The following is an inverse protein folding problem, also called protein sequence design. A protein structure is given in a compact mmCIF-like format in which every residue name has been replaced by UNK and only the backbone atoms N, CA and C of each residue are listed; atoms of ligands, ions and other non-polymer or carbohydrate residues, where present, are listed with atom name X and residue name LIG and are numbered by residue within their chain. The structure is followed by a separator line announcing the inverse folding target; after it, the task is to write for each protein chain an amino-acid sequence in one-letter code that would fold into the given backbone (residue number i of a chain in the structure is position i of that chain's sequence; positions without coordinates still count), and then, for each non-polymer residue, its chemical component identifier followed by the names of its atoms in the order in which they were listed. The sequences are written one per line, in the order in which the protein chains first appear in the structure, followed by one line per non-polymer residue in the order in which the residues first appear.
data_IF_585054295124
#
_entry.id   IF_585054295124
#
_cell.length_a   1.000
_cell.length_b   1.000
_cell.length_c   1.000
_cell.angle_alpha   90.00
_cell.angle_beta   90.00
_cell.angle_gamma   90.00
#
_symmetry.space_group_name_H-M   'P 1'
#
loop_
_entity.id
_entity.type
_entity.pdbx_description
1 polymer ?
#
# COMPACT_ATOMS: atom_id res chain seq x y z
N UNK A 1 18.18 41.85 -14.16
CA UNK A 1 19.00 41.03 -15.04
C UNK A 1 18.14 39.65 -14.87
N UNK A 2 17.22 39.27 -14.96
CA UNK A 2 16.85 37.96 -14.15
C UNK A 2 16.93 36.81 -15.32
N UNK A 3 18.02 35.96 -15.48
CA UNK A 3 19.04 35.22 -15.50
C UNK A 3 17.63 33.99 -15.59
N UNK A 4 16.34 33.79 -16.13
CA UNK A 4 15.36 32.64 -16.41
C UNK A 4 16.33 31.57 -17.72
N UNK A 5 17.61 31.26 -17.05
CA UNK A 5 17.57 29.95 -18.23
C UNK A 5 17.11 28.79 -18.09
N UNK A 6 16.20 28.60 -18.77
CA UNK A 6 14.81 27.58 -19.18
C UNK A 6 15.71 26.39 -18.46
N UNK A 7 16.33 25.74 -18.71
CA UNK A 7 17.51 24.78 -18.78
C UNK A 7 17.63 24.16 -17.51
N UNK A 8 17.64 25.02 -16.55
CA UNK A 8 18.45 25.22 -14.78
C UNK A 8 16.71 24.28 -14.28
N UNK A 9 16.27 25.32 -14.33
CA UNK A 9 14.18 24.84 -14.00
C UNK A 9 13.91 23.68 -14.12
N UNK A 10 13.70 23.18 -16.02
CA UNK A 10 13.72 21.80 -16.24
C UNK A 10 14.54 20.92 -15.76
N UNK A 11 15.70 21.14 -15.29
CA UNK A 11 16.86 20.00 -14.49
C UNK A 11 16.42 19.97 -13.47
N UNK A 12 16.09 20.97 -12.79
CA UNK A 12 15.72 20.71 -11.01
C UNK A 12 14.40 20.11 -10.55
N UNK A 13 13.46 20.15 -11.95
CA UNK A 13 12.14 19.82 -12.16
C UNK A 13 11.99 18.06 -11.86
N UNK A 14 13.28 17.66 -12.87
CA UNK A 14 13.37 16.06 -12.90
C UNK A 14 13.81 15.59 -12.11
N UNK A 15 15.06 17.03 -11.27
CA UNK A 15 15.54 15.41 -10.28
C UNK A 15 14.42 15.87 -9.08
N UNK A 16 13.56 16.92 -8.80
CA UNK A 16 12.33 16.68 -8.19
C UNK A 16 11.67 15.41 -8.13
N UNK A 17 10.98 15.18 -9.15
CA UNK A 17 10.52 14.43 -10.29
C UNK A 17 11.00 12.98 -9.51
N UNK A 18 12.17 12.75 -9.53
CA UNK A 18 12.80 11.49 -9.23
C UNK A 18 12.80 11.33 -8.16
N UNK A 19 13.46 12.33 -7.16
CA UNK A 19 13.05 12.05 -5.68
C UNK A 19 12.01 12.12 -5.00
N UNK A 20 10.63 12.31 -5.37
CA UNK A 20 9.35 12.19 -5.03
C UNK A 20 8.79 10.88 -5.81
N UNK A 21 9.61 10.04 -6.51
CA UNK A 21 9.20 8.54 -6.94
C UNK A 21 9.70 7.81 -6.77
N UNK A 22 10.74 7.70 -6.01
CA UNK A 22 11.61 7.42 -5.05
C UNK A 22 11.56 7.53 -3.90
N UNK A 23 10.91 8.31 -3.54
CA UNK A 23 10.21 8.37 -1.87
C UNK A 23 8.92 7.66 -1.85
N UNK A 24 7.85 8.14 -2.83
CA UNK A 24 7.20 7.18 -3.11
C UNK A 24 7.05 5.78 -3.35
N UNK A 25 7.72 5.50 -4.02
CA UNK A 25 8.06 3.79 -3.93
C UNK A 25 8.28 3.08 -3.10
N UNK A 26 9.69 3.85 -2.06
CA UNK A 26 10.01 3.73 -0.89
C UNK A 26 8.66 3.26 0.55
N UNK A 27 8.06 4.17 0.39
CA UNK A 27 7.02 4.63 1.36
C UNK A 27 6.01 3.36 1.18
N UNK A 28 5.60 2.96 -0.19
CA UNK A 28 4.73 1.90 -0.71
C UNK A 28 5.25 0.65 -0.25
N UNK A 29 6.52 0.83 -0.10
CA UNK A 29 7.03 -0.85 0.25
C UNK A 29 6.91 -1.08 1.87
N UNK A 30 7.27 0.26 2.55
CA UNK A 30 7.20 0.47 3.84
C UNK A 30 5.50 -0.15 4.18
N UNK A 31 4.95 1.04 3.69
CA UNK A 31 3.46 0.35 3.90
C UNK A 31 2.56 -1.00 3.80
N UNK A 32 3.32 -1.70 2.64
CA UNK A 32 2.85 -2.83 2.43
C UNK A 32 3.20 -3.66 3.29
N UNK A 33 4.40 -3.38 4.03
CA UNK A 33 5.49 -4.11 5.27
C UNK A 33 4.09 -4.10 5.91
N UNK A 34 4.23 -2.93 6.46
CA UNK A 34 3.57 -2.73 7.76
C UNK A 34 2.00 -3.04 7.68
N UNK A 35 1.32 -2.87 6.46
CA UNK A 35 -0.20 -3.50 6.48
C UNK A 35 -0.24 -5.30 6.60
N UNK A 36 0.65 -6.22 5.96
CA UNK A 36 0.77 -7.69 6.12
C UNK A 36 1.36 -7.87 8.10
N UNK A 37 2.16 -6.93 8.54
CA UNK A 37 2.79 -7.15 10.15
C UNK A 37 1.13 -7.16 10.47
N UNK A 38 0.36 -5.92 10.35
CA UNK A 38 -0.88 -5.97 10.99
C UNK A 38 -1.49 -7.09 10.69
N UNK A 39 -2.07 -7.74 9.70
CA UNK A 39 -2.95 -8.73 9.49
C UNK A 39 -2.48 -9.48 10.06
N UNK A 40 -0.86 -10.15 10.41
CA UNK A 40 -0.93 -11.11 10.69
C UNK A 40 -0.54 -11.13 12.34
N UNK A 41 -0.28 -10.14 12.81
CA UNK A 41 -0.31 -10.08 14.32
C UNK A 41 -2.53 -9.75 14.85
N UNK A 42 -2.94 -9.15 14.15
CA UNK A 42 -3.87 -9.10 14.28
C UNK A 42 -4.69 -11.27 14.35
N UNK A 43 -4.23 -11.43 13.41
CA UNK A 43 -4.47 -12.79 13.18
C UNK A 43 -4.56 -13.80 14.18
N UNK A 44 -2.92 -13.36 14.65
CA UNK A 44 -2.16 -14.37 15.84
C UNK A 44 -2.91 -13.53 16.99
N UNK A 45 -3.05 -12.73 17.34
CA UNK A 45 -3.38 -12.48 18.95
C UNK A 45 -4.80 -12.45 18.79
N UNK A 46 -5.40 -11.98 17.97
CA UNK A 46 -6.99 -12.22 18.34
C UNK A 46 -7.87 -13.34 17.75
N UNK A 47 -7.39 -14.06 16.20
CA UNK A 47 -7.92 -14.95 16.07
C UNK A 47 -7.31 -16.43 16.69
N UNK A 48 -5.81 -16.49 16.78
CA UNK A 48 -6.08 -17.81 17.24
C UNK A 48 -5.94 -18.06 18.96
N UNK A 49 -5.91 -17.00 19.43
CA UNK A 49 -6.47 -16.93 20.95
C UNK A 49 -7.81 -17.27 21.33
N UNK A 50 -8.80 -17.04 20.06
CA UNK A 50 -9.95 -16.99 20.32
C UNK A 50 -10.69 -18.61 19.48
N UNK A 51 -9.95 -19.41 18.27
CA UNK A 51 -9.84 -20.50 17.94
C UNK A 51 -9.26 -21.39 18.68
N UNK A 52 -8.97 -21.86 19.76
CA UNK A 52 -8.07 -22.75 20.66
C UNK A 52 -8.07 -24.49 19.70
N UNK A 53 -8.96 -24.23 19.14
CA UNK A 53 -9.37 -25.55 18.22
C UNK A 53 -7.87 -25.86 16.74
N UNK A 54 -6.93 -26.80 17.26
CA UNK A 54 -6.03 -27.13 16.86
C UNK A 54 -5.55 -27.33 15.60
N UNK A 55 -5.51 -26.14 15.01
CA UNK A 55 -4.94 -26.20 13.55
C UNK A 55 -4.38 -24.95 12.97
N UNK A 56 -2.93 -24.57 12.74
CA UNK A 56 -2.24 -23.87 12.74
C UNK A 56 -2.91 -23.34 11.30
N UNK A 57 -3.51 -24.24 10.70
CA UNK A 57 -3.81 -24.32 8.60
C UNK A 57 -5.45 -23.77 8.89
N UNK A 58 -5.97 -23.72 9.85
CA UNK A 58 -7.15 -22.56 10.32
C UNK A 58 -7.02 -21.19 9.91
N UNK A 59 -5.77 -20.74 11.29
CA UNK A 59 -5.25 -19.56 10.96
C UNK A 59 -4.73 -19.28 9.95
N UNK A 60 -4.18 -19.77 9.08
CA UNK A 60 -3.97 -19.24 7.86
C UNK A 60 -4.73 -19.53 6.72
N UNK A 61 -5.83 -20.06 6.72
CA UNK A 61 -7.31 -19.78 5.69
C UNK A 61 -8.00 -18.72 6.48
N UNK A 62 -8.06 -18.03 7.45
CA UNK A 62 -8.34 -16.92 7.90
C UNK A 62 -7.78 -15.57 7.20
N UNK A 63 -6.14 -15.51 7.63
CA UNK A 63 -5.42 -14.86 7.07
C UNK A 63 -5.83 -14.62 5.33
N UNK A 64 -5.83 -15.49 4.77
CA UNK A 64 -5.76 -15.62 3.77
C UNK A 64 -7.14 -15.22 3.26
N UNK A 65 -8.62 -14.84 3.50
CA UNK A 65 -9.56 -14.83 3.03
C UNK A 65 -9.59 -12.98 3.61
N UNK A 66 -9.12 -12.87 4.55
CA UNK A 66 -8.81 -11.26 4.93
C UNK A 66 -8.06 -10.87 3.83
N UNK A 67 -6.78 -10.96 3.76
CA UNK A 67 -6.09 -10.24 2.62
C UNK A 67 -6.83 -10.25 1.43
N UNK A 68 -7.59 -11.59 1.49
CA UNK A 68 -8.38 -11.43 -0.53
C UNK A 68 -9.51 -10.15 -0.34
N UNK A 69 -10.21 -10.23 1.01
CA UNK A 69 -10.82 -9.05 1.07
C UNK A 69 -10.95 -7.65 1.12
N UNK A 70 -9.64 -7.65 1.41
CA UNK A 70 -8.95 -6.58 1.69
C UNK A 70 -8.51 -5.83 0.23
N UNK A 71 -7.99 -6.89 -0.27
CA UNK A 71 -7.41 -7.08 -1.67
C UNK A 71 -8.51 -6.39 -2.51
N UNK A 72 -9.57 -7.01 -2.94
CA UNK A 72 -10.97 -6.72 -3.72
C UNK A 72 -11.42 -5.12 -2.71
N UNK A 73 -11.89 -4.69 -1.31
CA UNK A 73 -12.29 -3.52 -1.22
C UNK A 73 -11.73 -2.07 -1.49
N UNK A 74 -9.67 -2.51 -1.38
CA UNK A 74 -9.15 -1.54 -2.18
C UNK A 74 -9.09 -1.41 -3.70
N UNK A 75 -8.77 -2.48 -4.22
CA UNK A 75 -8.98 -2.45 -5.74
C UNK A 75 -10.51 -1.87 -6.43
N UNK A 76 -11.64 -2.32 -5.76
CA UNK A 76 -12.61 -1.75 -6.08
C UNK A 76 -12.98 -0.14 -5.67
N UNK A 77 -12.59 0.28 -5.06
CA UNK A 77 -12.41 1.83 -4.43
C UNK A 77 -11.59 2.24 -5.22
N UNK A 78 -10.97 1.83 -5.57
CA UNK A 78 -9.39 2.30 -6.50
C UNK A 78 -10.29 2.40 -8.20
N UNK A 79 -10.89 1.76 -8.61
CA UNK A 79 -11.96 1.72 -9.74
C UNK A 79 -13.23 2.64 -9.51
N UNK A 80 -13.47 3.19 -8.33
CA UNK A 80 -14.62 3.84 -8.45
C UNK A 80 -13.72 5.11 -8.15
N UNK A 81 -12.51 5.74 -7.99
CA UNK A 81 -11.87 6.70 -7.50
C UNK A 81 -11.72 7.05 -9.19
N UNK A 82 -10.91 6.47 -10.07
CA UNK A 82 -10.53 6.49 -12.08
C UNK A 82 -11.65 6.73 -12.47
N UNK A 83 -12.83 6.41 -12.18
CA UNK A 83 -14.05 6.16 -12.88
C UNK A 83 -14.75 7.94 -12.79
N UNK A 84 -14.27 8.22 -11.72
CA UNK A 84 -15.03 9.44 -11.28
C UNK A 84 -13.96 10.66 -11.97
N UNK A 85 -12.41 10.05 -12.08
CA UNK A 85 -11.80 11.50 -12.63
C UNK A 85 -11.36 11.18 -14.23
N UNK A 86 -12.04 10.03 -14.64
CA UNK A 86 -12.22 9.98 -16.07
C UNK A 86 -13.56 10.48 -16.67
N UNK A 87 -14.28 10.98 -15.52
CA UNK A 87 -16.49 11.35 -16.27
C UNK A 87 -15.60 13.08 -16.34
#
# INVERSE_FOLDING_TARGET
MTDKNPNKKQFRSEVIKQMITLATSGFGLVAALAWNNVIQELVNNYVKKYLSVGSGIISLLIYAILITLLAVTITYQLSKIKDKIDK
#
